data_IF_145369634576
#
_entry.id   IF_145369634576
#
_cell.length_a   1.000
_cell.length_b   1.000
_cell.length_c   1.000
_cell.angle_alpha   90.00
_cell.angle_beta   90.00
_cell.angle_gamma   90.00
#
_symmetry.space_group_name_H-M   'P 1'
#
loop_
_entity.id
_entity.type
_entity.pdbx_description
1 polymer ?
#
# COMPACT_ATOMS: atom_id res chain seq x y z
N UNK A 1 15.50 -32.99 21.91
CA UNK A 1 14.00 -32.81 20.90
C UNK A 1 13.53 -32.33 21.63
N UNK A 2 12.12 -31.34 20.82
CA UNK A 2 11.35 -30.24 21.91
C UNK A 2 10.84 -31.95 21.97
N UNK A 3 10.04 -30.86 23.17
CA UNK A 3 9.29 -32.05 24.26
C UNK A 3 8.00 -32.56 23.29
N UNK A 4 7.40 -33.86 22.78
CA UNK A 4 5.84 -33.69 22.01
C UNK A 4 4.84 -32.94 22.67
N UNK A 5 4.81 -32.60 23.87
CA UNK A 5 4.13 -30.94 24.49
C UNK A 5 4.10 -29.98 24.21
N UNK A 6 5.48 -29.60 23.46
CA UNK A 6 5.64 -28.27 22.49
C UNK A 6 5.18 -28.46 21.40
N UNK A 7 5.44 -29.58 20.54
CA UNK A 7 4.90 -29.64 19.26
C UNK A 7 3.57 -29.56 19.23
N UNK A 8 3.05 -30.11 20.15
CA UNK A 8 1.24 -30.10 20.21
C UNK A 8 0.56 -28.56 20.77
N UNK A 9 1.44 -28.29 21.51
CA UNK A 9 1.08 -26.72 22.06
C UNK A 9 1.16 -25.71 20.46
N UNK A 10 2.39 -25.86 20.18
CA UNK A 10 2.95 -25.30 18.57
C UNK A 10 1.47 -25.11 17.69
N UNK A 11 1.40 -26.42 17.46
CA UNK A 11 0.37 -26.55 16.32
C UNK A 11 -1.15 -25.88 16.69
N UNK A 12 -1.86 -26.10 17.65
CA UNK A 12 -2.45 -25.24 18.77
C UNK A 12 -2.79 -23.70 18.29
N UNK A 13 -1.41 -23.42 18.75
CA UNK A 13 -1.25 -22.20 18.50
C UNK A 13 -1.28 -21.36 17.04
N UNK A 14 -0.35 -22.17 16.07
CA UNK A 14 -0.70 -22.01 14.77
C UNK A 14 -2.07 -22.10 14.16
N UNK A 15 -2.46 -23.23 14.39
CA UNK A 15 -4.20 -22.86 14.07
C UNK A 15 -5.03 -22.07 14.25
N UNK A 16 -5.40 -21.37 15.75
CA UNK A 16 -5.47 -20.16 16.40
C UNK A 16 -5.31 -19.23 15.24
N UNK A 17 -4.30 -18.83 15.04
CA UNK A 17 -3.18 -17.80 14.64
C UNK A 17 -3.92 -17.47 13.09
N UNK A 18 -3.78 -18.42 12.30
CA UNK A 18 -4.66 -18.66 11.15
C UNK A 18 -6.03 -18.76 11.10
N UNK A 19 -6.75 -19.03 12.34
CA UNK A 19 -8.14 -18.57 11.97
C UNK A 19 -8.23 -17.33 12.37
N UNK A 20 -7.83 -16.93 13.24
CA UNK A 20 -7.51 -15.40 13.63
C UNK A 20 -7.52 -14.30 12.90
N UNK A 21 -6.55 -14.42 12.34
CA UNK A 21 -6.07 -14.06 10.76
C UNK A 21 -7.00 -13.65 9.44
N UNK A 22 -7.56 -15.12 9.08
CA UNK A 22 -8.77 -15.15 7.97
C UNK A 22 -10.01 -14.00 9.13
N UNK A 23 -10.27 -14.63 9.91
CA UNK A 23 -11.24 -13.98 10.85
C UNK A 23 -11.78 -12.27 10.13
N UNK A 24 -10.00 -11.80 9.94
CA UNK A 24 -10.14 -10.23 10.20
C UNK A 24 -9.66 -9.68 8.72
N UNK A 25 -9.28 -10.42 7.41
CA UNK A 25 -8.83 -10.10 6.36
C UNK A 25 -10.04 -9.91 5.54
N UNK A 26 -10.33 -9.06 4.15
CA UNK A 26 -11.78 -8.87 3.20
C UNK A 26 -11.88 -10.16 2.64
N UNK A 27 -13.33 -10.24 2.37
CA UNK A 27 -13.39 -11.72 0.83
C UNK A 27 -12.16 -11.60 -0.03
N UNK A 28 -11.92 -10.55 -0.56
CA UNK A 28 -11.15 -10.39 -1.60
C UNK A 28 -9.74 -10.98 -1.36
N UNK A 29 -9.29 -10.67 -0.64
CA UNK A 29 -7.82 -11.42 0.12
C UNK A 29 -8.29 -12.69 0.93
N UNK A 30 -9.37 -13.18 1.35
CA UNK A 30 -9.55 -14.16 2.01
C UNK A 30 -9.17 -15.53 0.93
N UNK A 31 -9.53 -15.20 -0.35
CA UNK A 31 -9.84 -16.92 -1.34
C UNK A 31 -7.95 -16.56 -1.67
N UNK A 32 -6.72 -15.97 -1.33
CA UNK A 32 -5.69 -15.92 -1.94
C UNK A 32 -5.20 -17.16 -0.84
N UNK A 33 -5.15 -16.86 1.00
CA UNK A 33 -5.18 -17.42 1.18
C UNK A 33 -5.88 -19.09 2.52
N UNK A 34 -6.68 -18.94 1.60
CA UNK A 34 -7.99 -19.93 2.04
C UNK A 34 -7.39 -21.67 2.55
N UNK A 35 -6.33 -21.48 1.97
CA UNK A 35 -5.83 -23.26 2.25
C UNK A 35 -4.34 -22.98 3.15
N UNK A 36 -4.10 -21.58 3.11
CA UNK A 36 -2.74 -21.53 3.97
C UNK A 36 -2.79 -22.33 5.53
N UNK A 37 -1.68 -23.20 6.04
CA UNK A 37 -2.16 -23.99 7.41
C UNK A 37 -0.90 -23.41 8.52
N UNK A 38 -0.25 -23.02 7.37
CA UNK A 38 1.01 -22.03 8.46
C UNK A 38 0.70 -20.41 8.32
N UNK A 39 0.76 -20.22 9.93
CA UNK A 39 0.38 -18.57 10.15
C UNK A 39 1.62 -18.17 9.57
N UNK A 40 2.44 -18.35 10.01
CA UNK A 40 3.60 -17.45 9.47
C UNK A 40 3.91 -17.03 7.87
N UNK A 41 3.92 -18.30 6.86
CA UNK A 41 3.86 -18.29 5.75
C UNK A 41 2.67 -17.18 5.05
N UNK A 42 1.17 -17.44 5.56
CA UNK A 42 0.41 -17.08 5.83
C UNK A 42 0.46 -15.31 5.88
N UNK A 43 1.40 -15.16 7.16
CA UNK A 43 1.04 -13.90 7.54
C UNK A 43 2.39 -12.90 6.64
N UNK A 44 3.39 -13.63 6.01
CA UNK A 44 4.32 -13.09 4.75
C UNK A 44 4.05 -12.87 3.58
N UNK A 45 2.89 -13.75 2.99
CA UNK A 45 2.29 -13.45 1.64
C UNK A 45 1.20 -12.68 1.83
N UNK A 46 0.19 -11.81 2.80
CA UNK A 46 -0.55 -10.79 3.03
C UNK A 46 0.45 -10.03 3.17
N UNK A 47 1.48 -9.47 3.99
CA UNK A 47 2.52 -8.71 4.16
C UNK A 47 2.69 -8.32 2.27
N UNK A 48 3.60 -9.30 1.80
CA UNK A 48 3.96 -9.31 0.37
C UNK A 48 2.80 -8.70 -0.82
N UNK A 49 1.86 -9.18 -0.49
CA UNK A 49 0.45 -8.28 -1.19
C UNK A 49 0.47 -6.91 -0.81
N UNK A 50 0.10 -6.56 0.40
CA UNK A 50 -0.28 -5.37 0.76
C UNK A 50 0.47 -4.67 0.17
N UNK A 51 2.23 -4.99 0.40
CA UNK A 51 3.30 -4.39 0.18
C UNK A 51 3.28 -3.81 -1.50
N UNK A 52 3.00 -5.03 -2.79
CA UNK A 52 3.34 -4.90 -3.83
C UNK A 52 2.12 -3.84 -4.27
N UNK A 53 1.01 -3.82 -3.93
CA UNK A 53 -0.23 -3.08 -3.81
C UNK A 53 -0.03 -1.81 -3.43
N UNK A 54 0.72 -1.43 -2.31
CA UNK A 54 1.17 0.07 -1.88
C UNK A 54 2.38 0.32 -3.13
N UNK A 55 3.25 -0.60 -3.77
CA UNK A 55 4.27 -0.46 -4.33
C UNK A 55 3.66 0.60 -5.89
N UNK A 56 3.11 -0.63 -6.45
CA UNK A 56 1.93 -0.16 -7.44
C UNK A 56 1.12 1.43 -7.74
N UNK A 57 0.25 1.45 -6.72
CA UNK A 57 -0.66 2.35 -5.66
C UNK A 57 0.73 3.67 -5.84
N UNK A 58 1.67 4.00 -5.05
CA UNK A 58 2.43 5.03 -5.33
C UNK A 58 3.17 4.98 -6.77
N UNK A 59 3.25 3.93 -7.51
CA UNK A 59 3.94 4.33 -8.60
C UNK A 59 2.81 5.10 -9.65
N UNK A 60 1.71 4.62 -9.85
CA UNK A 60 0.38 4.85 -10.33
C UNK A 60 0.68 6.44 -10.07
N UNK A 61 -0.02 7.11 -8.74
CA UNK A 61 0.28 8.09 -8.39
C UNK A 61 1.42 9.37 -8.85
N UNK A 62 2.63 8.75 -8.57
CA UNK A 62 3.62 9.59 -8.74
C UNK A 62 3.16 9.69 -10.87
N UNK A 63 3.57 8.63 -11.53
CA UNK A 63 3.13 8.61 -12.72
C UNK A 63 2.22 9.78 -12.86
N UNK A 64 1.05 9.75 -12.09
CA UNK A 64 -0.36 10.99 -12.64
C UNK A 64 0.68 11.99 -12.28
N UNK A 65 1.24 12.38 -10.92
CA UNK A 65 2.17 13.79 -11.05
C UNK A 65 3.05 14.03 -11.87
N UNK A 66 3.94 13.55 -12.64
CA UNK A 66 4.80 13.61 -13.22
C UNK A 66 4.19 14.28 -14.49
N UNK A 67 3.09 13.43 -14.70
CA UNK A 67 2.20 13.73 -15.58
C UNK A 67 1.01 15.03 -15.82
N UNK A 68 1.15 15.42 -14.70
CA UNK A 68 -0.08 16.48 -14.57
C UNK A 68 0.57 17.51 -15.06
N UNK A 69 0.14 18.11 -16.14
CA UNK A 69 -0.04 19.56 -17.21
C UNK A 69 -1.22 20.62 -16.93
N UNK A 70 -0.69 21.63 -16.91
CA UNK A 70 -1.41 22.36 -16.87
C UNK A 70 -2.35 22.66 -18.10
N UNK A 71 -3.90 22.77 -17.83
CA UNK A 71 -4.99 22.75 -18.97
C UNK A 71 -5.24 23.82 -19.08
N UNK A 72 -5.49 24.65 -20.58
CA UNK A 72 -6.24 25.60 -20.68
C UNK A 72 -7.87 25.42 -20.51
N UNK A 73 -8.27 26.86 -19.98
CA UNK A 73 -9.59 26.48 -19.15
C UNK A 73 -9.87 25.89 -17.74
N UNK A 74 -8.98 25.32 -17.37
CA UNK A 74 -8.64 25.43 -15.84
C UNK A 74 -8.33 26.42 -15.11
N UNK A 75 -8.69 26.74 -14.04
CA UNK A 75 -7.99 27.63 -12.88
C UNK A 75 -6.42 27.33 -13.08
N UNK A 76 -5.69 28.40 -12.30
CA UNK A 76 -4.82 27.79 -11.34
C UNK A 76 -4.75 27.61 -9.97
N UNK A 77 -5.99 27.79 -9.19
CA UNK A 77 -6.30 26.97 -7.89
C UNK A 77 -6.71 25.58 -8.60
N UNK A 78 -7.86 25.40 -9.21
CA UNK A 78 -7.99 23.74 -9.67
C UNK A 78 -6.56 23.12 -10.01
N UNK A 79 -5.65 23.52 -10.61
CA UNK A 79 -4.53 22.55 -10.57
C UNK A 79 -4.05 22.27 -9.51
N UNK A 80 -3.28 23.59 -8.91
CA UNK A 80 -3.04 23.53 -7.33
C UNK A 80 -3.49 22.31 -6.28
N UNK A 81 -5.19 22.37 -6.54
CA UNK A 81 -5.86 21.26 -5.87
C UNK A 81 -5.83 20.13 -6.13
N UNK A 82 -5.66 19.86 -7.71
CA UNK A 82 -5.19 18.55 -7.96
C UNK A 82 -3.81 18.34 -8.09
N UNK A 83 -2.92 18.93 -7.99
CA UNK A 83 -1.16 18.47 -7.76
C UNK A 83 -1.54 18.35 -5.76
N UNK A 84 -1.49 19.60 -5.37
CA UNK A 84 -1.73 19.14 -3.90
C UNK A 84 -2.82 17.76 -3.54
N UNK A 85 -3.65 17.47 -3.81
CA UNK A 85 -4.46 16.11 -3.61
C UNK A 85 -3.19 14.97 -3.94
N UNK A 86 -2.74 14.67 -5.32
CA UNK A 86 -1.58 13.72 -5.75
C UNK A 86 -0.45 13.62 -4.04
N UNK A 87 0.29 15.12 -4.35
CA UNK A 87 1.01 15.37 -3.17
C UNK A 87 0.68 13.99 -1.68
N UNK A 88 -0.90 14.57 -0.78
CA UNK A 88 -0.90 14.48 0.19
C UNK A 88 -1.54 12.64 -0.14
N UNK A 89 -1.95 12.06 -1.14
CA UNK A 89 -1.93 10.88 -1.40
C UNK A 89 -0.94 9.85 -1.22
N UNK A 90 0.55 10.64 -1.88
CA UNK A 90 1.61 9.82 -1.38
C UNK A 90 1.82 10.37 -0.10
N UNK A 91 1.90 11.22 0.71
CA UNK A 91 2.54 11.49 1.78
C UNK A 91 1.27 10.17 3.15
N UNK A 92 -0.06 10.44 2.52
CA UNK A 92 -0.77 9.10 2.91
C UNK A 92 -0.11 7.56 3.28
N UNK A 93 0.70 7.36 2.27
CA UNK A 93 0.99 6.37 1.68
C UNK A 93 2.60 6.01 2.13
N UNK A 94 3.17 7.17 3.33
CA UNK A 94 4.27 7.41 3.70
C UNK A 94 5.46 7.08 2.44
N UNK A 95 5.04 7.81 1.50
CA UNK A 95 5.94 8.65 0.80
C UNK A 95 6.03 10.29 0.64
N UNK A 96 6.93 10.89 1.10
CA UNK A 96 6.67 11.96 1.76
C UNK A 96 7.99 12.79 0.34
N UNK A 97 7.93 13.47 -0.78
CA UNK A 97 8.61 13.93 -1.45
C UNK A 97 8.90 15.38 -0.76
N UNK A 98 10.32 15.97 -0.73
CA UNK A 98 10.73 17.27 0.00
C UNK A 98 10.04 18.12 -0.71
N UNK A 99 10.40 19.73 0.03
CA UNK A 99 9.90 20.55 -0.55
C UNK A 99 10.16 21.22 -2.17
N UNK A 100 11.51 21.11 -2.31
CA UNK A 100 12.42 21.80 -3.53
C UNK A 100 11.67 20.46 -4.43
N UNK A 101 11.74 19.00 -4.48
CA UNK A 101 11.23 18.19 -5.30
C UNK A 101 9.46 18.39 -5.87
N UNK A 102 9.07 19.07 -5.06
CA UNK A 102 7.30 19.29 -4.83
C UNK A 102 7.43 20.45 -5.88
N UNK A 103 7.72 21.46 -5.40
CA UNK A 103 8.34 22.78 -6.17
C UNK A 103 8.58 23.00 -7.65
N UNK A 104 9.50 21.87 -7.76
CA UNK A 104 10.24 21.52 -9.31
C UNK A 104 9.12 20.84 -9.97
N UNK A 105 8.39 19.93 -9.42
CA UNK A 105 7.16 19.38 -10.24
C UNK A 105 6.02 20.50 -10.21
N UNK A 106 5.56 21.16 -9.36
CA UNK A 106 4.78 21.90 -10.06
C UNK A 106 5.15 23.20 -10.86
N UNK A 107 6.33 23.65 -10.65
CA UNK A 107 7.03 24.44 -12.22
C UNK A 107 6.77 24.01 -12.89
N UNK A 108 7.28 22.54 -13.64
CA UNK A 108 7.30 21.64 -14.53
C UNK A 108 5.82 21.82 -14.96
N UNK A 109 5.01 21.40 -14.09
CA UNK A 109 2.99 21.01 -14.54
C UNK A 109 2.58 22.49 -15.17
N UNK A 110 3.02 23.45 -14.92
CA UNK A 110 2.96 25.04 -14.99
C UNK A 110 3.90 25.65 -16.51
N UNK A 111 4.83 25.32 -16.64
CA UNK A 111 5.64 25.81 -17.75
C UNK A 111 5.67 24.82 -19.24
N UNK A 112 4.47 23.96 -18.94
CA UNK A 112 3.90 23.31 -20.42
C UNK A 112 2.93 24.07 -20.98
#
# INVERSE_FOLDING_TARGET
>A
MPSDKQEGTWKLLNRKTVGMIRQFIDDSVFQHVANDTNAYELWEKLKCMYERENALNKASIMRRLVKLDYRDGHSVVEHLNDFQGLINQLSSMKLVLDDELQALLLLSSLLI
#
